data_IF_040267434784
#
_entry.id   IF_040267434784
#
_cell.length_a   1.000
_cell.length_b   1.000
_cell.length_c   1.000
_cell.angle_alpha   90.00
_cell.angle_beta   90.00
_cell.angle_gamma   90.00
#
_symmetry.space_group_name_H-M   'P 1'
#
loop_
_entity.id
_entity.type
_entity.pdbx_description
1 polymer ?
#
# COMPACT_ATOMS: atom_id res chain seq x y z
N UNK A 1 15.41 -10.24 -15.02
CA UNK A 1 15.15 -9.43 -13.55
C UNK A 1 13.73 -8.66 -13.79
N UNK A 2 14.41 -7.51 -14.04
CA UNK A 2 13.81 -5.85 -14.39
C UNK A 2 12.31 -5.91 -14.99
N UNK A 3 12.92 -6.48 -16.15
CA UNK A 3 11.50 -6.90 -17.16
C UNK A 3 10.60 -7.79 -16.54
N UNK A 4 10.76 -8.91 -16.10
CA UNK A 4 10.07 -9.87 -15.06
C UNK A 4 9.00 -9.18 -14.39
N UNK A 5 9.95 -8.15 -13.35
CA UNK A 5 9.30 -7.94 -12.12
C UNK A 5 8.18 -6.97 -12.89
N UNK A 6 8.60 -5.79 -13.62
CA UNK A 6 7.80 -5.16 -14.16
C UNK A 6 6.37 -5.69 -15.19
N UNK A 7 6.62 -7.22 -15.96
CA UNK A 7 5.79 -7.60 -16.53
C UNK A 7 4.48 -8.53 -15.51
N UNK A 8 5.05 -8.95 -14.07
CA UNK A 8 4.05 -9.42 -12.76
C UNK A 8 3.50 -7.96 -11.86
N UNK A 9 4.05 -7.07 -11.95
CA UNK A 9 3.55 -5.94 -11.42
C UNK A 9 2.77 -5.34 -12.69
N UNK A 10 2.63 -5.29 -13.69
CA UNK A 10 1.87 -5.03 -14.89
C UNK A 10 0.33 -5.86 -14.97
N UNK A 11 0.45 -7.22 -14.52
CA UNK A 11 -0.55 -8.25 -14.50
C UNK A 11 -1.37 -8.06 -13.39
N UNK A 12 -0.57 -7.90 -11.96
CA UNK A 12 -1.45 -7.78 -11.12
C UNK A 12 -2.12 -6.38 -11.10
N UNK A 13 -1.41 -5.39 -11.74
CA UNK A 13 -2.25 -4.33 -11.56
C UNK A 13 -3.88 -3.96 -12.36
N UNK A 14 -3.69 -4.96 -13.65
CA UNK A 14 -4.78 -5.16 -14.64
C UNK A 14 -6.30 -6.24 -13.77
N UNK A 15 -5.34 -6.98 -13.03
CA UNK A 15 -5.99 -7.99 -12.44
C UNK A 15 -6.99 -7.81 -10.85
N UNK A 16 -6.24 -6.62 -10.77
CA UNK A 16 -6.75 -5.88 -9.41
C UNK A 16 -7.45 -4.73 -9.15
N UNK A 17 -7.78 -3.78 -10.01
CA UNK A 17 -8.37 -2.35 -10.45
C UNK A 17 -10.17 -3.15 -10.51
N UNK A 18 -10.37 -3.22 -9.43
CA UNK A 18 -11.94 -2.71 -9.18
C UNK A 18 -11.91 -1.80 -9.42
N UNK A 19 -13.11 -1.00 -10.36
CA UNK A 19 -13.57 -0.51 -11.32
C UNK A 19 -14.12 1.04 -9.90
N UNK A 20 -13.65 1.34 -9.20
CA UNK A 20 -13.89 2.20 -8.12
C UNK A 20 -14.83 3.42 -9.20
N UNK A 21 -15.81 3.87 -9.08
CA UNK A 21 -16.42 4.83 -9.76
C UNK A 21 -15.60 6.25 -9.42
N UNK A 22 -15.34 6.72 -10.06
CA UNK A 22 -14.67 7.95 -10.25
C UNK A 22 -15.52 8.97 -9.83
N UNK A 23 -15.67 10.40 -8.48
CA UNK A 23 -16.27 10.67 -8.68
C UNK A 23 -15.86 12.06 -9.24
N UNK A 24 -16.76 13.12 -9.21
CA UNK A 24 -16.47 14.30 -9.77
C UNK A 24 -15.61 15.26 -9.56
N UNK A 25 -14.88 14.98 -7.72
CA UNK A 25 -14.08 15.50 -7.18
C UNK A 25 -12.35 14.96 -7.82
N UNK A 26 -12.52 13.82 -8.26
CA UNK A 26 -11.54 12.82 -8.68
C UNK A 26 -10.72 13.61 -9.77
N UNK A 27 -11.74 13.75 -10.62
CA UNK A 27 -11.70 14.39 -12.36
C UNK A 27 -11.02 16.13 -12.24
N UNK A 28 -11.53 16.43 -11.01
CA UNK A 28 -10.58 18.13 -11.05
C UNK A 28 -9.47 17.99 -10.61
N UNK A 29 -8.64 17.09 -9.88
CA UNK A 29 -7.42 16.82 -9.42
C UNK A 29 -6.65 16.14 -10.83
N UNK A 30 -7.25 15.05 -11.53
CA UNK A 30 -6.61 14.87 -12.87
C UNK A 30 -6.17 15.70 -13.80
N UNK A 31 -7.39 16.57 -14.04
CA UNK A 31 -7.00 18.12 -14.38
C UNK A 31 -6.07 18.34 -14.12
N UNK A 32 -5.88 19.01 -13.12
CA UNK A 32 -5.04 19.82 -12.27
C UNK A 32 -3.77 19.09 -12.39
N UNK A 33 -3.56 17.72 -12.24
CA UNK A 33 -2.31 17.07 -12.78
C UNK A 33 -2.04 17.11 -14.39
N UNK A 34 -2.48 16.94 -15.18
CA UNK A 34 -2.73 16.78 -16.71
C UNK A 34 -2.19 18.25 -16.99
N UNK A 35 -2.95 19.18 -16.52
CA UNK A 35 -2.26 20.47 -17.11
C UNK A 35 -0.55 21.50 -16.55
N UNK A 36 -0.69 20.25 -15.10
CA UNK A 36 0.72 20.40 -14.33
C UNK A 36 1.94 19.78 -15.48
N UNK A 37 1.32 18.21 -15.97
CA UNK A 37 2.21 17.80 -17.31
C UNK A 37 2.09 18.17 -18.23
N UNK A 38 1.42 18.96 -18.98
CA UNK A 38 1.32 19.88 -20.45
C UNK A 38 2.14 20.79 -19.86
N UNK A 39 2.34 21.49 -18.81
CA UNK A 39 3.34 22.81 -18.94
C UNK A 39 4.64 22.46 -18.64
N UNK A 40 5.04 20.96 -18.07
CA UNK A 40 6.66 20.07 -17.80
C UNK A 40 6.72 20.11 -18.90
N UNK A 41 6.12 19.89 -20.02
CA UNK A 41 6.37 18.91 -21.38
C UNK A 41 6.47 17.64 -21.29
N UNK A 42 5.78 17.28 -20.49
CA UNK A 42 6.10 15.75 -20.23
C UNK A 42 5.08 14.54 -20.80
N UNK A 43 3.63 15.46 -21.42
CA UNK A 43 3.08 15.03 -21.83
C UNK A 43 2.62 16.05 -23.25
N UNK A 44 2.30 15.45 -24.03
CA UNK A 44 2.03 16.16 -25.68
C UNK A 44 0.70 16.64 -25.36
N UNK A 45 0.17 18.07 -25.58
CA UNK A 45 -0.92 18.38 -25.59
C UNK A 45 -2.13 17.88 -26.73
N UNK A 46 -1.98 16.50 -27.33
CA UNK A 46 -2.91 15.67 -27.85
C UNK A 46 -4.27 15.17 -27.17
N UNK A 47 -5.21 14.99 -27.86
CA UNK A 47 -6.24 14.51 -26.67
C UNK A 47 -6.11 12.90 -27.03
N UNK A 48 -5.51 12.06 -27.96
CA UNK A 48 -5.32 11.04 -27.87
C UNK A 48 -4.30 10.15 -26.47
N UNK A 49 -3.23 11.66 -26.34
CA UNK A 49 -2.18 11.19 -25.21
C UNK A 49 -2.75 11.54 -23.72
N UNK A 50 -3.73 12.82 -23.51
CA UNK A 50 -4.55 12.66 -22.63
C UNK A 50 -5.51 11.33 -22.37
N UNK A 51 -5.99 11.28 -23.14
CA UNK A 51 -6.96 10.07 -23.35
C UNK A 51 -5.92 8.91 -22.96
N UNK A 52 -5.38 8.39 -23.42
CA UNK A 52 -4.20 7.81 -23.00
C UNK A 52 -3.85 7.46 -21.66
N UNK A 53 -3.69 8.82 -21.33
CA UNK A 53 -3.29 9.02 -19.68
C UNK A 53 -3.97 8.85 -19.09
N UNK A 54 -5.47 9.72 -19.24
CA UNK A 54 -6.58 9.07 -18.23
C UNK A 54 -7.16 7.96 -18.05
N UNK A 55 -7.08 7.09 -19.72
CA UNK A 55 -7.26 5.79 -19.34
C UNK A 55 -6.60 4.84 -18.13
N UNK A 56 -4.98 5.54 -18.43
CA UNK A 56 -3.77 4.86 -17.51
C UNK A 56 -4.08 5.20 -15.93
N UNK A 57 -5.05 5.94 -15.54
CA UNK A 57 -5.26 6.55 -14.62
C UNK A 57 -7.14 6.05 -13.97
N UNK A 58 -7.27 5.12 -15.23
CA UNK A 58 -8.94 4.12 -14.54
C UNK A 58 -10.00 5.43 -15.11
N UNK A 59 -9.87 6.03 -15.43
CA UNK A 59 -11.53 6.61 -16.43
C UNK A 59 -11.49 5.34 -17.17
N UNK A 60 -12.78 5.89 -17.38
CA UNK A 60 -13.40 4.62 -18.75
C UNK A 60 -13.28 5.12 -20.02
N UNK A 61 -12.74 4.66 -21.25
CA UNK A 61 -12.79 5.07 -22.30
C UNK A 61 -13.82 6.31 -23.02
N UNK A 62 -14.91 5.95 -22.56
CA UNK A 62 -15.97 7.12 -22.94
C UNK A 62 -15.85 8.31 -21.95
N UNK A 63 -15.34 8.40 -20.94
CA UNK A 63 -14.95 9.45 -19.87
C UNK A 63 -14.20 10.30 -20.25
N UNK A 64 -13.06 9.24 -20.77
CA UNK A 64 -11.43 9.48 -20.77
C UNK A 64 -11.63 10.34 -22.61
N UNK A 65 -12.35 10.50 -22.77
CA UNK A 65 -12.46 10.78 -24.63
C UNK A 65 -12.55 12.44 -24.02
N UNK A 66 -14.14 12.76 -23.20
CA UNK A 66 -14.50 13.46 -22.80
C UNK A 66 -13.81 14.66 -22.07
N UNK A 67 -13.41 14.13 -21.06
CA UNK A 67 -12.25 14.16 -20.15
C UNK A 67 -11.32 14.97 -21.59
N UNK A 68 -10.60 14.41 -22.13
CA UNK A 68 -9.41 15.01 -22.33
C UNK A 68 -9.98 16.50 -23.51
N UNK A 69 -11.18 16.24 -23.93
CA UNK A 69 -11.40 17.03 -24.82
C UNK A 69 -11.82 18.53 -23.94
N UNK A 70 -12.03 18.58 -22.90
CA UNK A 70 -12.45 19.61 -21.95
C UNK A 70 -11.28 19.79 -21.56
N UNK A 71 -9.89 18.74 -21.10
CA UNK A 71 -8.51 19.96 -20.60
C UNK A 71 -8.18 19.90 -21.89
N UNK A 72 -8.03 19.68 -22.96
CA UNK A 72 -7.32 20.38 -24.16
C UNK A 72 -7.99 22.31 -24.42
N UNK A 73 -9.43 21.86 -24.53
CA UNK A 73 -10.13 22.89 -24.76
C UNK A 73 -10.05 24.02 -23.32
N UNK A 74 -9.46 23.83 -21.98
CA UNK A 74 -9.40 24.39 -20.98
C UNK A 74 -8.32 24.81 -21.04
N UNK A 75 -7.07 23.83 -21.42
CA UNK A 75 -5.72 24.81 -21.43
C UNK A 75 -5.01 25.43 -22.77
N UNK A 76 -6.08 25.55 -23.76
CA UNK A 76 -5.36 26.03 -25.05
C UNK A 76 -6.91 27.62 -25.36
N UNK A 77 -7.87 27.45 -24.64
CA UNK A 77 -8.73 28.04 -24.68
C UNK A 77 -8.48 29.71 -23.36
N UNK A 78 -7.68 29.65 -22.51
CA UNK A 78 -7.19 30.48 -21.74
C UNK A 78 -5.95 31.45 -22.41
N UNK A 79 -5.42 31.28 -23.79
CA UNK A 79 -4.29 31.58 -24.31
C UNK A 79 -4.96 31.97 -25.90
N UNK A 80 -6.14 32.67 -25.62
CA UNK A 80 -6.14 33.63 -27.20
C UNK A 80 -5.54 35.52 -26.87
N UNK A 81 -4.90 35.42 -25.75
CA UNK A 81 -3.51 36.29 -26.34
C UNK A 81 -2.26 35.98 -25.20
N UNK A 82 -1.41 35.71 -25.72
CA UNK A 82 -0.11 36.06 -26.51
C UNK A 82 0.55 35.57 -26.98
N UNK A 83 1.72 36.08 -27.89
CA UNK A 83 2.42 36.19 -29.07
C UNK A 83 3.80 35.50 -28.69
N UNK A 84 4.30 34.25 -29.48
CA UNK A 84 6.04 34.14 -29.73
C UNK A 84 6.53 33.95 -30.75
N UNK A 85 6.78 34.35 -31.60
CA UNK A 85 7.52 34.63 -32.88
C UNK A 85 8.27 33.63 -33.12
N UNK A 86 8.67 33.16 -33.92
CA UNK A 86 9.65 31.92 -34.58
C UNK A 86 10.89 33.18 -35.41
N UNK A 87 12.11 32.79 -34.74
CA UNK A 87 13.25 33.40 -35.75
C UNK A 87 14.30 32.29 -35.98
N UNK A 88 14.06 32.24 -37.42
CA UNK A 88 15.61 32.10 -37.97
C UNK A 88 16.96 32.36 -38.44
N UNK A 89 18.05 32.02 -38.66
CA UNK A 89 19.27 32.41 -39.36
C UNK A 89 20.35 32.66 -38.29
N UNK A 90 21.64 32.17 -38.89
CA UNK A 90 22.31 32.05 -40.25
C UNK A 90 23.75 32.14 -39.89
N UNK A 91 24.92 30.98 -40.40
CA UNK A 91 25.93 31.31 -41.65
C UNK A 91 26.95 32.58 -41.07
N UNK A 92 28.15 31.48 -41.56
CA UNK A 92 29.41 32.46 -42.62
C UNK A 92 30.89 32.10 -42.14
N UNK A 93 31.40 32.03 -43.24
CA UNK A 93 32.46 31.10 -43.64
C UNK A 93 33.59 32.24 -43.39
N UNK A 94 34.90 31.34 -43.89
CA UNK A 94 36.27 32.05 -44.89
C UNK A 94 37.01 32.37 -43.41
N UNK A 95 38.57 31.96 -43.88
CA UNK A 95 39.26 31.46 -45.15
C UNK A 95 41.38 31.73 -44.88
N UNK A 96 41.51 30.76 -45.24
CA UNK A 96 42.85 30.74 -45.97
C UNK A 96 44.44 31.38 -45.36
N UNK A 97 45.45 31.18 -45.40
CA UNK A 97 47.03 30.69 -45.55
C UNK A 97 48.19 31.80 -45.86
N UNK A 98 49.09 32.08 -45.92
CA UNK A 98 49.74 31.27 -45.47
C UNK A 98 51.30 32.25 -45.73
N UNK A 99 52.38 31.46 -44.22
CA UNK A 99 53.68 31.99 -45.01
C UNK A 99 54.80 31.02 -44.25
N UNK A 100 55.81 30.42 -44.88
CA UNK A 100 56.58 29.63 -44.12
C UNK A 100 58.09 29.86 -44.13
N UNK A 101 58.06 29.14 -42.84
CA UNK A 101 59.81 29.43 -42.32
C UNK A 101 59.67 28.08 -41.21
N UNK A 102 61.10 27.76 -41.34
CA UNK A 102 61.83 26.48 -40.80
C UNK A 102 61.97 26.63 -39.49
N UNK A 103 61.08 27.24 -38.66
CA UNK A 103 60.33 26.94 -37.13
C UNK A 103 59.08 25.91 -36.74
N UNK A 104 58.49 25.72 -38.30
CA UNK A 104 57.69 25.20 -38.45
C UNK A 104 57.81 23.69 -38.18
N UNK A 105 59.27 23.13 -38.66
CA UNK A 105 59.22 21.37 -38.28
C UNK A 105 59.35 20.99 -36.45
N UNK A 106 60.18 22.09 -35.76
CA UNK A 106 60.11 21.83 -34.28
C UNK A 106 58.45 21.81 -33.56
N UNK A 107 58.28 23.28 -34.09
CA UNK A 107 56.75 23.39 -33.68
C UNK A 107 55.49 22.46 -33.69
N UNK A 108 55.62 21.66 -35.27
CA UNK A 108 54.69 20.45 -35.89
C UNK A 108 55.04 19.54 -34.88
N UNK A 109 56.55 19.02 -34.17
CA UNK A 109 56.91 18.00 -33.63
C UNK A 109 56.00 18.06 -32.14
N UNK A 110 56.37 19.05 -31.81
CA UNK A 110 55.92 19.49 -30.18
C UNK A 110 54.33 19.59 -30.12
N UNK A 111 53.53 20.42 -31.65
CA UNK A 111 52.45 20.04 -31.57
C UNK A 111 51.56 19.47 -31.79
N UNK A 112 52.21 18.02 -32.79
CA UNK A 112 51.76 16.39 -32.86
C UNK A 112 51.78 15.56 -31.34
N UNK A 113 52.75 15.89 -30.86
CA UNK A 113 52.72 15.22 -29.31
C UNK A 113 51.85 16.06 -28.37
N UNK A 114 51.54 16.79 -28.23
CA UNK A 114 50.85 17.75 -27.62
C UNK A 114 49.16 17.22 -27.64
N UNK A 115 48.83 17.50 -28.96
CA UNK A 115 47.92 16.53 -29.80
C UNK A 115 47.08 15.27 -29.42
N UNK A 116 48.14 14.60 -29.43
CA UNK A 116 48.26 13.02 -28.87
C UNK A 116 47.79 13.02 -27.60
N UNK A 117 48.70 13.66 -26.59
CA UNK A 117 48.83 14.07 -25.05
C UNK A 117 47.08 14.17 -24.93
N UNK A 118 46.56 15.01 -25.50
CA UNK A 118 45.36 15.58 -25.82
C UNK A 118 44.42 15.12 -25.79
N UNK A 119 44.57 14.08 -27.00
CA UNK A 119 43.55 13.00 -27.36
C UNK A 119 43.76 11.98 -26.26
N UNK A 120 44.64 11.30 -25.56
CA UNK A 120 44.87 10.59 -24.63
C UNK A 120 44.04 10.67 -23.25
N UNK A 121 43.77 12.22 -22.95
CA UNK A 121 43.54 12.30 -22.14
C UNK A 121 42.17 12.36 -22.47
N UNK A 122 41.41 13.12 -23.27
CA UNK A 122 40.23 12.83 -23.65
C UNK A 122 39.16 11.81 -23.79
N UNK A 123 40.43 10.96 -24.12
CA UNK A 123 40.03 8.98 -24.20
C UNK A 123 39.89 8.76 -22.55
N UNK A 124 40.51 9.15 -21.85
CA UNK A 124 40.50 8.79 -20.85
C UNK A 124 39.49 9.76 -19.68
N UNK A 125 39.11 10.71 -20.43
CA UNK A 125 37.83 11.32 -19.51
C UNK A 125 36.56 10.61 -20.29
N UNK A 126 36.99 10.23 -21.18
CA UNK A 126 35.19 9.50 -22.05
C UNK A 126 35.25 8.22 -21.28
N UNK A 127 36.57 7.34 -21.18
CA UNK A 127 36.59 5.98 -20.33
C UNK A 127 35.82 6.34 -18.74
N UNK A 128 36.11 7.20 -18.25
CA UNK A 128 36.04 7.92 -16.69
C UNK A 128 34.17 8.23 -16.76
N UNK A 129 33.73 8.89 -17.38
CA UNK A 129 32.84 9.45 -18.35
C UNK A 129 31.13 8.29 -18.53
N UNK A 130 32.05 7.00 -19.04
CA UNK A 130 31.29 6.19 -19.44
C UNK A 130 31.35 4.89 -18.03
N UNK A 131 32.50 5.04 -17.66
CA UNK A 131 32.32 4.26 -16.36
C UNK A 131 31.18 4.39 -15.01
N UNK A 132 31.01 6.02 -15.19
CA UNK A 132 30.17 6.65 -14.26
C UNK A 132 28.52 6.64 -14.47
N UNK A 133 28.48 7.05 -16.16
CA UNK A 133 27.25 5.98 -16.61
C UNK A 133 26.56 5.06 -16.16
N UNK A 134 27.58 3.94 -16.16
CA UNK A 134 27.32 2.52 -16.00
C UNK A 134 27.19 2.09 -14.33
N UNK A 135 28.18 2.98 -13.46
CA UNK A 135 27.26 3.08 -12.41
C UNK A 135 26.47 3.54 -11.94
N UNK A 136 26.03 4.40 -12.35
CA UNK A 136 24.83 5.54 -12.44
C UNK A 136 23.50 4.69 -12.78
N UNK A 137 23.40 4.28 -13.78
CA UNK A 137 22.84 3.07 -14.15
C UNK A 137 22.41 1.65 -13.08
N UNK A 138 23.81 1.14 -12.79
CA UNK A 138 23.99 0.24 -12.28
C UNK A 138 22.94 -0.01 -10.85
N UNK A 139 23.10 1.79 -10.01
CA UNK A 139 22.44 2.17 -8.78
C UNK A 139 20.62 2.34 -9.28
N UNK A 140 20.57 2.49 -10.11
CA UNK A 140 18.93 3.09 -10.85
C UNK A 140 18.42 1.75 -11.00
N UNK A 141 19.26 0.82 -11.64
CA UNK A 141 18.60 -0.58 -11.92
C UNK A 141 18.57 -1.12 -10.52
N UNK A 142 19.20 -0.91 -9.52
CA UNK A 142 19.14 -1.40 -8.06
C UNK A 142 17.38 -0.90 -7.14
N UNK A 143 17.27 0.58 -7.52
CA UNK A 143 16.82 1.44 -6.75
C UNK A 143 15.39 0.91 -7.57
N UNK A 144 15.18 0.63 -9.11
CA UNK A 144 14.00 0.77 -9.66
C UNK A 144 13.57 -0.78 -9.52
N UNK A 145 14.30 -1.84 -8.69
CA UNK A 145 14.27 -3.66 -7.82
C UNK A 145 13.58 -3.25 -6.94
N UNK A 146 14.52 -2.63 -5.73
CA UNK A 146 13.88 -2.38 -4.59
C UNK A 146 12.48 -1.72 -4.77
N UNK A 147 12.22 -0.28 -5.52
CA UNK A 147 10.87 -0.01 -6.04
C UNK A 147 9.59 -0.62 -6.59
N UNK A 148 10.30 -1.97 -7.14
CA UNK A 148 9.08 -2.63 -7.33
C UNK A 148 8.81 -4.20 -6.53
N UNK A 149 10.05 -4.08 -5.04
CA UNK A 149 9.43 -5.11 -4.37
C UNK A 149 8.84 -4.57 -3.25
N UNK A 150 8.62 -3.24 -2.87
CA UNK A 150 8.08 -1.94 -2.08
C UNK A 150 6.80 -1.96 -2.48
N UNK A 151 6.77 -1.97 -3.89
CA UNK A 151 5.20 -1.99 -4.49
C UNK A 151 4.33 -3.14 -4.16
N UNK A 152 5.21 -4.40 -4.64
CA UNK A 152 4.48 -5.73 -4.42
C UNK A 152 4.27 -6.00 -2.61
N UNK A 153 5.19 -5.70 -2.19
CA UNK A 153 4.72 -5.45 -0.53
C UNK A 153 3.29 -4.66 0.07
N UNK A 154 3.19 -3.42 -0.57
CA UNK A 154 2.15 -2.37 -0.79
C UNK A 154 0.97 -3.30 -1.21
N UNK A 155 0.87 -3.88 -2.20
CA UNK A 155 -0.24 -4.69 -2.68
C UNK A 155 -0.41 -5.89 -2.60
N UNK A 156 0.34 -6.32 -1.42
CA UNK A 156 -0.21 -7.88 -0.30
C UNK A 156 -0.87 -7.13 0.53
N UNK A 157 -0.15 -6.30 1.02
CA UNK A 157 -0.74 -5.70 2.55
C UNK A 157 -2.23 -5.02 2.20
N UNK A 158 -2.56 -4.44 0.92
CA UNK A 158 -3.61 -3.40 0.83
C UNK A 158 -4.82 -4.97 0.18
N UNK A 159 -4.42 -5.91 -0.26
CA UNK A 159 -5.45 -7.37 0.19
C UNK A 159 -5.29 -7.98 1.06
N UNK A 160 -4.58 -7.78 2.28
CA UNK A 160 -4.60 -8.75 3.23
C UNK A 160 -6.00 -7.47 4.11
N UNK A 161 -5.83 -6.01 3.73
CA UNK A 161 -6.84 -5.01 4.70
C UNK A 161 -8.15 -5.34 3.95
N UNK A 162 -7.91 -5.88 2.66
CA UNK A 162 -9.30 -5.99 2.00
C UNK A 162 -10.18 -7.31 2.59
N UNK A 163 -9.72 -8.34 2.89
CA UNK A 163 -9.57 -9.26 3.49
C UNK A 163 -10.24 -9.23 5.34
N UNK A 164 -9.81 -8.56 5.79
CA UNK A 164 -9.81 -8.17 7.27
C UNK A 164 -11.11 -7.47 7.09
N UNK A 165 -10.97 -6.25 6.42
CA UNK A 165 -12.47 -5.66 6.01
C UNK A 165 -13.69 -6.52 5.76
N UNK A 166 -13.53 -7.62 5.09
CA UNK A 166 -14.75 -8.40 4.66
C UNK A 166 -15.00 -9.26 6.08
N UNK A 167 -14.06 -9.88 6.71
CA UNK A 167 -13.75 -10.31 7.77
C UNK A 167 -14.77 -10.03 9.12
N UNK A 168 -14.22 -8.22 9.30
CA UNK A 168 -14.97 -7.36 10.05
C UNK A 168 -16.67 -7.24 9.91
N UNK A 169 -16.95 -7.20 8.46
CA UNK A 169 -18.61 -6.83 8.02
C UNK A 169 -18.96 -8.26 8.33
N UNK A 170 -18.37 -9.38 8.10
CA UNK A 170 -19.10 -10.93 8.63
C UNK A 170 -19.12 -10.82 10.05
N UNK A 171 -18.04 -10.18 10.99
CA UNK A 171 -18.53 -10.23 12.40
C UNK A 171 -18.88 -9.40 13.34
N UNK A 172 -19.28 -8.04 12.52
CA UNK A 172 -20.06 -6.94 12.41
C UNK A 172 -21.59 -7.56 12.14
N UNK A 173 -22.35 -8.08 11.33
CA UNK A 173 -23.46 -8.95 11.11
C UNK A 173 -23.56 -9.68 11.74
N UNK A 174 -22.79 -10.98 12.24
CA UNK A 174 -23.20 -11.71 13.10
C UNK A 174 -23.31 -11.46 14.66
N UNK A 175 -22.64 -10.47 14.81
CA UNK A 175 -22.60 -9.17 16.21
C UNK A 175 -24.36 -9.09 16.37
N UNK A 176 -24.27 -8.12 15.33
CA UNK A 176 -26.10 -7.45 14.58
C UNK A 176 -27.16 -8.75 14.77
N UNK A 177 -26.42 -10.05 14.29
CA UNK A 177 -27.37 -10.99 14.55
C UNK A 177 -28.07 -11.69 16.04
N UNK A 178 -26.84 -11.38 16.77
CA UNK A 178 -27.31 -12.00 17.98
C UNK A 178 -27.43 -10.88 18.88
N UNK A 179 -27.35 -9.56 18.81
CA UNK A 179 -28.05 -8.50 19.59
C UNK A 179 -29.25 -7.91 19.36
N UNK A 180 -29.84 -8.54 17.95
CA UNK A 180 -30.94 -8.11 17.16
C UNK A 180 -31.96 -9.74 17.56
N UNK A 181 -31.26 -10.47 18.06
CA UNK A 181 -31.68 -11.90 18.90
C UNK A 181 -33.17 -11.68 20.09
N UNK A 182 -34.11 -11.34 20.18
CA UNK A 182 -34.41 -10.99 21.23
C UNK A 182 -34.45 -12.44 22.24
N UNK A 183 -34.24 -12.06 23.61
CA UNK A 183 -34.13 -12.90 24.30
C UNK A 183 -34.99 -14.33 24.76
N UNK A 184 -36.18 -13.93 23.73
CA UNK A 184 -37.23 -15.08 23.77
C UNK A 184 -37.75 -15.25 21.99
N UNK A 185 -36.64 -16.03 21.27
CA UNK A 185 -37.63 -17.34 20.98
C UNK A 185 -37.45 -18.88 21.53
N UNK A 186 -37.87 -18.51 22.38
CA UNK A 186 -39.14 -19.96 22.94
C UNK A 186 -39.25 -21.19 21.77
N UNK A 187 -38.46 -21.87 20.82
CA UNK A 187 -38.48 -22.46 20.17
C UNK A 187 -39.36 -23.62 21.11
N UNK A 188 -40.75 -24.16 21.08
CA UNK A 188 -41.21 -24.93 21.81
C UNK A 188 -40.49 -26.59 21.41
N UNK A 189 -39.58 -26.76 22.20
CA UNK A 189 -39.10 -27.94 22.48
C UNK A 189 -39.93 -28.36 23.16
N UNK A 190 -40.77 -29.16 22.64
CA UNK A 190 -41.32 -30.31 23.35
C UNK A 190 -40.36 -31.64 23.03
N UNK A 191 -39.19 -31.13 23.70
CA UNK A 191 -38.59 -32.61 24.07
C UNK A 191 -38.03 -32.48 25.42
N UNK A 192 -38.83 -33.53 26.05
CA UNK A 192 -38.48 -34.13 27.82
C UNK A 192 -36.99 -33.22 28.43
N UNK A 193 -37.67 -32.08 29.33
CA UNK A 193 -36.88 -31.50 30.49
C UNK A 193 -36.19 -32.71 30.95
N UNK A 194 -35.15 -33.14 30.23
CA UNK A 194 -34.26 -33.95 31.11
C UNK A 194 -33.05 -32.37 31.52
N UNK A 195 -33.42 -32.27 32.38
CA UNK A 195 -32.93 -31.39 33.57
C UNK A 195 -30.69 -32.11 33.42
N UNK A 196 -30.22 -30.98 31.83
CA UNK A 196 -28.98 -31.04 32.56
C UNK A 196 -28.60 -30.50 33.28
N UNK A 197 -28.14 -31.24 34.42
CA UNK A 197 -27.95 -30.75 35.97
C UNK A 197 -26.30 -30.34 35.24
N UNK A 198 -26.63 -28.99 35.48
CA UNK A 198 -25.71 -27.78 34.98
C UNK A 198 -24.68 -27.78 36.60
N UNK A 199 -24.28 -29.13 37.02
CA UNK A 199 -23.60 -29.23 37.80
C UNK A 199 -22.75 -28.06 38.32
N UNK A 200 -22.77 -27.25 39.04
CA UNK A 200 -21.75 -26.09 39.84
C UNK A 200 -21.74 -25.08 38.75
N UNK A 201 -22.18 -24.88 38.27
CA UNK A 201 -22.63 -23.27 37.41
C UNK A 201 -23.58 -22.29 38.16
N UNK A 202 -22.24 -21.26 38.85
CA UNK A 202 -22.81 -20.33 39.54
C UNK A 202 -23.18 -19.00 39.47
N UNK A 203 -24.86 -18.34 39.39
CA UNK A 203 -24.70 -17.29 39.48
C UNK A 203 -24.10 -15.81 39.67
N UNK A 204 -24.27 -14.92 38.48
CA UNK A 204 -23.46 -13.50 38.48
C UNK A 204 -23.56 -13.25 39.72
N UNK A 205 -24.63 -13.22 40.45
CA UNK A 205 -25.16 -12.43 41.55
C UNK A 205 -24.35 -13.21 42.90
N UNK A 206 -24.28 -14.75 43.00
CA UNK A 206 -23.50 -15.41 43.97
C UNK A 206 -22.42 -15.91 44.09
N UNK A 207 -21.25 -14.87 43.26
CA UNK A 207 -19.70 -15.33 42.63
C UNK A 207 -19.08 -15.23 44.13
N UNK A 208 -19.83 -13.48 44.37
CA UNK A 208 -18.94 -12.91 45.58
C UNK A 208 -18.91 -14.00 46.85
N UNK A 209 -20.36 -14.31 47.06
CA UNK A 209 -20.38 -15.07 48.25
C UNK A 209 -19.98 -16.53 47.62
N UNK A 210 -19.78 -17.26 46.83
CA UNK A 210 -19.40 -18.62 46.75
C UNK A 210 -17.82 -18.94 46.92
N UNK A 211 -17.27 -17.60 46.18
CA UNK A 211 -15.31 -17.14 45.96
C UNK A 211 -15.40 -17.53 47.88
N UNK A 212 -15.95 -16.56 48.59
CA UNK A 212 -15.66 -16.39 50.02
C UNK A 212 -15.73 -17.44 50.65
N UNK A 213 -17.08 -18.59 50.36
CA UNK A 213 -17.44 -19.85 50.98
C UNK A 213 -16.26 -20.93 50.41
N UNK A 214 -15.67 -20.51 49.21
CA UNK A 214 -14.41 -21.66 48.67
C UNK A 214 -13.07 -20.90 49.72
N UNK A 215 -13.18 -19.98 49.46
CA UNK A 215 -11.72 -19.47 50.83
C UNK A 215 -12.11 -20.08 52.49
N UNK A 216 -13.14 -19.97 52.96
CA UNK A 216 -13.70 -20.84 54.03
C UNK A 216 -13.19 -22.32 54.14
N UNK A 217 -13.60 -23.04 52.86
CA UNK A 217 -13.03 -24.20 52.78
C UNK A 217 -11.82 -24.61 52.43
N UNK A 218 -11.09 -23.72 52.34
CA UNK A 218 -9.84 -23.52 52.20
C UNK A 218 -8.78 -23.68 53.62
N UNK A 219 -9.19 -22.55 54.32
CA UNK A 219 -9.10 -22.41 55.86
C UNK A 219 -9.92 -23.82 56.90
N UNK A 220 -10.41 -24.52 56.35
CA UNK A 220 -10.76 -25.97 56.65
C UNK A 220 -10.19 -26.90 56.13
N UNK A 221 -9.10 -26.73 55.59
CA UNK A 221 -8.54 -27.74 54.59
C UNK A 221 -9.38 -28.65 53.75
N UNK A 222 -10.79 -28.11 53.47
CA UNK A 222 -11.71 -29.06 53.07
C UNK A 222 -11.24 -28.75 51.36
N UNK A 223 -11.05 -27.41 51.19
CA UNK A 223 -11.02 -26.89 49.40
C UNK A 223 -9.19 -26.99 49.35
N UNK A 224 -8.99 -26.96 48.24
CA UNK A 224 -7.47 -26.33 47.68
C UNK A 224 -7.27 -24.79 46.88
N UNK A 225 -6.32 -24.44 47.00
CA UNK A 225 -6.11 -22.73 46.28
C UNK A 225 -6.34 -22.91 44.70
N UNK A 226 -6.47 -24.36 44.15
CA UNK A 226 -6.85 -25.05 42.59
C UNK A 226 -8.20 -24.26 42.78
N UNK A 227 -9.33 -25.15 43.14
CA UNK A 227 -10.40 -24.60 43.60
C UNK A 227 -11.16 -22.94 43.25
N UNK A 228 -9.98 -22.37 43.92
CA UNK A 228 -10.65 -20.80 43.97
C UNK A 228 -10.37 -20.69 42.26
N UNK A 229 -8.82 -21.17 41.94
CA UNK A 229 -8.26 -20.71 40.67
C UNK A 229 -9.48 -20.99 39.16
N UNK A 230 -9.75 -21.77 39.73
CA UNK A 230 -10.91 -23.01 39.05
C UNK A 230 -12.41 -22.06 39.09
N UNK A 231 -12.85 -21.83 40.35
CA UNK A 231 -14.17 -21.30 40.26
C UNK A 231 -13.88 -19.63 39.46
N UNK A 232 -12.57 -18.95 39.83
CA UNK A 232 -12.45 -17.73 38.75
C UNK A 232 -12.46 -17.88 37.28
N UNK A 233 -12.37 -18.90 37.23
CA UNK A 233 -11.79 -18.65 35.27
C UNK A 233 -13.05 -19.28 35.01
N UNK A 234 -13.46 -20.31 35.26
CA UNK A 234 -14.52 -21.25 34.70
C UNK A 234 -16.15 -20.78 35.22
N UNK A 235 -16.44 -19.95 36.77
CA UNK A 235 -17.44 -19.56 37.13
C UNK A 235 -18.18 -20.90 37.47
N UNK A 236 -17.24 -22.13 37.37
CA UNK A 236 -18.02 -23.42 38.03
C UNK A 236 -17.44 -24.14 39.49
N UNK A 237 -18.27 -24.77 39.99
CA UNK A 237 -17.47 -25.06 41.10
C UNK A 237 -16.75 -26.79 40.99
N UNK A 238 -15.61 -27.04 41.65
CA UNK A 238 -14.53 -28.17 41.18
C UNK A 238 -15.57 -29.25 42.37
N UNK A 239 -15.16 -31.04 41.73
CA UNK A 239 -16.13 -31.61 42.69
C UNK A 239 -15.68 -31.51 43.86
N UNK A 240 -14.53 -31.11 44.29
CA UNK A 240 -14.32 -30.84 45.76
C UNK A 240 -14.75 -29.92 46.61
N UNK A 241 -14.81 -28.77 45.85
CA UNK A 241 -15.88 -26.98 46.44
C UNK A 241 -17.03 -27.69 46.04
N UNK A 242 -17.95 -28.64 45.19
CA UNK A 242 -19.31 -28.94 45.44
C UNK A 242 -19.51 -29.96 46.64
N UNK A 243 -18.64 -30.87 47.17
CA UNK A 243 -18.80 -31.37 48.07
C UNK A 243 -18.84 -30.61 49.18
N UNK A 244 -17.74 -29.79 49.49
CA UNK A 244 -17.74 -28.97 51.00
C UNK A 244 -19.23 -28.31 50.85
N UNK A 245 -19.46 -27.67 49.79
CA UNK A 245 -20.58 -26.93 49.73
C UNK A 245 -22.05 -28.02 50.29
N UNK A 246 -22.23 -28.97 49.81
CA UNK A 246 -23.10 -29.90 50.10
C UNK A 246 -22.94 -30.15 51.73
N UNK A 247 -22.09 -30.76 52.31
CA UNK A 247 -21.64 -30.88 53.35
C UNK A 247 -22.23 -29.49 54.48
N UNK A 248 -21.51 -28.74 53.91
CA UNK A 248 -21.56 -27.20 54.60
C UNK A 248 -23.21 -26.31 54.63
N UNK A 249 -24.03 -26.94 53.59
CA UNK A 249 -25.09 -26.84 53.35
C UNK A 249 -25.88 -27.89 54.50
N UNK A 250 -25.64 -28.66 54.77
CA UNK A 250 -26.26 -29.99 55.56
C UNK A 250 -26.32 -29.52 57.13
N UNK A 251 -25.06 -28.48 57.26
CA UNK A 251 -24.44 -28.42 58.74
C UNK A 251 -25.31 -27.20 59.23
N UNK A 252 -25.42 -26.41 57.95
CA UNK A 252 -26.60 -25.01 58.15
C UNK A 252 -28.08 -25.15 58.19
N UNK A 253 -28.22 -26.43 58.45
CA UNK A 253 -29.24 -26.90 58.06
C UNK A 253 -30.21 -26.95 59.65
#
# INVERSE_FOLDING_TARGET
MLKDAISRLKERLTTNVTKSSINESDLQTLASTVTTLLDSGKVEPKTDKIKEWAVSKGLEEAEAISFAEEVIDAYFDDTTDETVSKSELGDSLNGEEEEESEEKKKKEEKDKKKKKEEEEKKEIEKSKFISEIQNTLEILKSGQETLAAAIEHLLDNARDNQKLKSELLTLKSEIGSVSCRPANTKTPVTTQIQKSNLNGQVDARERDNVANKIIKGIELGKCQLEDVSYFQSTWKLSERAQKFFNEYKEVLK
#
